data_IF_207093136001
#
_entry.id   IF_207093136001
#
_cell.length_a   1.000
_cell.length_b   1.000
_cell.length_c   1.000
_cell.angle_alpha   90.00
_cell.angle_beta   90.00
_cell.angle_gamma   90.00
#
_symmetry.space_group_name_H-M   'P 1'
#
loop_
_entity.id
_entity.type
_entity.pdbx_description
1 polymer ?
#
# COMPACT_ATOMS: atom_id res chain seq x y z
N UNK A 1 28.85 -16.12 9.33
CA UNK A 1 28.03 -15.13 10.68
C UNK A 1 26.67 -15.06 10.29
N UNK A 2 25.64 -14.69 10.62
CA UNK A 2 24.25 -13.50 9.93
C UNK A 2 24.46 -11.96 10.88
N UNK A 3 24.79 -11.42 10.28
CA UNK A 3 24.92 -10.15 11.47
C UNK A 3 23.14 -10.45 11.41
N UNK A 4 23.43 -9.83 12.72
CA UNK A 4 21.38 -9.71 13.71
C UNK A 4 20.59 -9.07 13.12
N UNK A 5 20.52 -8.79 11.99
CA UNK A 5 19.43 -7.91 10.97
C UNK A 5 18.05 -8.88 11.14
N UNK A 6 17.35 -7.90 11.57
CA UNK A 6 15.69 -8.34 11.47
C UNK A 6 15.40 -8.05 9.84
N UNK A 7 14.91 -9.28 9.04
CA UNK A 7 14.69 -9.68 8.21
C UNK A 7 12.89 -9.52 7.48
N UNK A 8 12.86 -8.73 6.95
CA UNK A 8 11.71 -8.28 6.77
C UNK A 8 10.96 -8.63 4.85
N UNK A 9 10.36 -9.56 4.73
CA UNK A 9 9.79 -9.24 3.34
C UNK A 9 8.54 -8.63 3.07
N UNK A 10 8.74 -7.78 2.37
CA UNK A 10 7.51 -6.87 2.26
C UNK A 10 6.76 -7.81 0.61
N UNK A 11 5.43 -7.44 0.42
CA UNK A 11 4.79 -8.31 -0.38
C UNK A 11 3.65 -7.07 -1.14
N UNK A 12 4.16 -6.74 -2.54
CA UNK A 12 3.46 -5.58 -2.95
C UNK A 12 2.89 -5.85 -4.00
N UNK A 13 1.56 -5.43 -4.64
CA UNK A 13 1.00 -5.82 -6.29
C UNK A 13 0.99 -4.99 -6.39
N UNK A 14 0.95 -3.51 -6.44
CA UNK A 14 0.35 -2.40 -7.31
C UNK A 14 1.42 -1.03 -7.46
N UNK A 15 1.81 -0.31 -8.53
CA UNK A 15 2.89 0.48 -8.41
C UNK A 15 1.42 1.28 -7.90
N UNK A 16 1.94 2.78 -7.77
CA UNK A 16 1.22 4.27 -7.30
C UNK A 16 1.29 4.58 -5.78
N UNK A 17 0.51 4.81 -4.88
CA UNK A 17 0.27 5.32 -3.45
C UNK A 17 0.93 3.92 -2.83
N UNK A 18 0.87 2.77 -2.93
CA UNK A 18 1.33 2.00 -1.90
C UNK A 18 2.78 1.80 -2.36
N UNK A 19 3.14 2.06 -3.15
CA UNK A 19 4.89 2.12 -3.90
C UNK A 19 5.70 3.07 -3.01
N UNK A 20 4.70 4.19 -3.32
CA UNK A 20 5.47 5.78 -2.68
C UNK A 20 5.54 5.23 -1.45
N UNK A 21 4.86 5.16 -0.72
CA UNK A 21 4.83 4.66 0.55
C UNK A 21 6.14 3.63 1.16
N UNK A 22 6.04 2.00 0.76
CA UNK A 22 7.01 1.10 0.47
C UNK A 22 8.74 2.07 0.42
N UNK A 23 8.55 2.67 -0.69
CA UNK A 23 9.83 3.04 -0.91
C UNK A 23 10.39 4.24 0.44
N UNK A 24 8.91 5.13 0.62
CA UNK A 24 9.76 5.85 1.65
C UNK A 24 9.79 5.67 2.81
N UNK A 25 9.33 3.94 3.20
CA UNK A 25 9.86 3.35 4.38
C UNK A 25 10.76 2.54 4.12
N UNK A 26 11.84 2.25 2.89
CA UNK A 26 12.53 0.96 3.19
C UNK A 26 13.76 2.56 3.20
N UNK A 27 13.35 3.31 2.50
CA UNK A 27 14.33 5.09 2.32
C UNK A 27 15.14 4.86 3.83
N UNK A 28 13.94 5.50 4.76
CA UNK A 28 13.76 5.65 6.41
C UNK A 28 13.89 4.55 7.00
N UNK A 29 14.39 3.46 6.73
CA UNK A 29 14.79 2.05 7.38
C UNK A 29 15.86 1.89 7.98
N UNK A 30 16.41 1.78 9.34
CA UNK A 30 17.79 1.60 9.67
C UNK A 30 18.27 0.04 8.99
N UNK A 31 19.09 0.32 7.90
CA UNK A 31 19.68 -0.66 7.25
C UNK A 31 20.82 -1.78 8.17
N UNK A 32 21.19 -1.19 9.20
CA UNK A 32 21.85 -1.89 10.21
C UNK A 32 21.29 -2.52 11.17
N UNK A 33 19.84 -2.31 11.39
CA UNK A 33 18.92 -3.12 11.74
C UNK A 33 18.05 -4.26 10.91
N UNK A 34 17.53 -3.81 9.63
CA UNK A 34 16.46 -4.18 8.73
C UNK A 34 17.45 -4.89 7.62
N UNK A 35 17.09 -6.07 6.88
CA UNK A 35 17.23 -6.44 6.20
C UNK A 35 16.26 -6.88 5.31
N UNK A 36 16.23 -6.18 3.87
CA UNK A 36 14.62 -5.72 3.18
C UNK A 36 14.51 -6.37 1.89
N UNK A 37 13.51 -7.69 1.78
CA UNK A 37 13.23 -8.40 0.65
C UNK A 37 11.94 -7.63 0.33
N UNK A 38 11.87 -7.20 -1.35
CA UNK A 38 11.16 -6.81 -1.71
C UNK A 38 10.72 -7.99 -2.54
N UNK A 39 8.77 -8.08 -3.25
CA UNK A 39 8.27 -9.29 -3.28
C UNK A 39 7.44 -8.54 -3.88
N UNK A 40 7.47 -8.27 -5.75
CA UNK A 40 6.31 -7.35 -6.17
C UNK A 40 5.79 -7.58 -7.38
N UNK A 41 4.53 -7.27 -7.71
CA UNK A 41 4.17 -7.45 -9.35
C UNK A 41 4.87 -6.54 -10.21
N UNK A 42 5.24 -6.99 -11.48
CA UNK A 42 6.10 -6.64 -12.34
C UNK A 42 5.86 -5.00 -13.37
N UNK A 43 4.78 -4.35 -12.27
CA UNK A 43 4.20 -2.86 -12.20
C UNK A 43 5.68 -1.81 -11.53
N UNK A 44 6.29 -2.80 -11.03
CA UNK A 44 7.62 -1.99 -10.39
C UNK A 44 8.91 -2.20 -10.76
N UNK A 45 9.61 -0.99 -10.63
CA UNK A 45 10.96 -0.96 -11.59
C UNK A 45 11.97 -1.35 -10.38
N UNK A 46 12.84 -2.40 -10.63
CA UNK A 46 14.28 -2.87 -10.11
C UNK A 46 14.91 -1.03 -9.74
N UNK A 47 15.20 -0.93 -10.97
CA UNK A 47 16.21 0.55 -10.79
C UNK A 47 15.58 1.72 -9.92
N UNK A 48 13.93 1.52 -9.23
CA UNK A 48 13.62 2.56 -8.34
C UNK A 48 14.25 2.30 -7.02
N UNK A 49 14.51 1.06 -6.58
CA UNK A 49 14.65 0.25 -5.55
C UNK A 49 15.88 0.05 -4.71
N UNK A 50 17.30 0.55 -6.21
CA UNK A 50 18.46 0.77 -6.08
C UNK A 50 19.14 1.06 -4.47
N UNK A 51 19.51 0.24 -3.85
CA UNK A 51 20.26 0.63 -2.59
C UNK A 51 19.37 1.00 -0.87
N UNK A 52 18.20 0.45 -2.01
CA UNK A 52 16.82 0.61 -0.53
C UNK A 52 16.34 -0.95 0.03
N UNK A 53 16.83 -1.90 -0.66
CA UNK A 53 16.32 -3.19 -0.74
C UNK A 53 17.68 -4.44 -0.97
N UNK A 54 17.80 -5.41 0.04
CA UNK A 54 18.54 -6.13 -0.36
C UNK A 54 18.62 -7.35 -1.09
N UNK A 55 17.09 -7.42 -1.22
CA UNK A 55 17.19 -8.57 -2.37
C UNK A 55 15.97 -7.90 -3.17
N UNK A 56 15.35 -8.10 -4.32
CA UNK A 56 14.30 -7.42 -5.44
C UNK A 56 13.54 -9.14 -6.14
N UNK A 57 12.62 -9.17 -6.35
CA UNK A 57 12.00 -10.36 -6.63
C UNK A 57 10.55 -10.14 -7.37
N UNK A 58 10.49 -10.31 -8.55
CA UNK A 58 9.12 -10.13 -9.38
C UNK A 58 7.99 -11.60 -9.43
N UNK A 59 7.21 -11.49 -9.09
CA UNK A 59 6.15 -12.15 -9.69
C UNK A 59 5.06 -12.11 -10.02
N UNK A 60 3.91 -12.88 -10.70
CA UNK A 60 2.59 -12.60 -11.29
C UNK A 60 1.56 -12.20 -10.17
N UNK A 61 1.59 -10.94 -9.77
CA UNK A 61 0.72 -10.99 -9.19
C UNK A 61 -1.17 -9.68 -8.93
N UNK A 62 -1.92 -10.19 -10.70
CA UNK A 62 -3.10 -9.98 -11.24
C UNK A 62 -4.11 -8.92 -10.41
N UNK A 63 -4.62 -8.01 -10.71
CA UNK A 63 -5.41 -7.15 -10.07
C UNK A 63 -6.81 -7.70 -9.68
N UNK A 64 -7.10 -8.37 -10.62
CA UNK A 64 -8.49 -9.28 -10.51
C UNK A 64 -7.88 -10.29 -9.81
N UNK A 65 -9.20 -10.73 -9.40
CA UNK A 65 -9.44 -12.22 -8.45
C UNK A 65 -9.27 -12.89 -9.09
N UNK A 66 -8.64 -14.34 -9.56
CA UNK A 66 -9.07 -15.71 -10.47
C UNK A 66 -7.94 -16.58 -10.13
N UNK A 67 -7.64 -17.79 -10.50
CA UNK A 67 -7.14 -18.93 -11.07
C UNK A 67 -5.37 -18.71 -10.12
N UNK A 68 -4.92 -17.47 -10.89
CA UNK A 68 -3.74 -16.94 -10.99
C UNK A 68 -2.84 -17.01 -9.48
N UNK A 69 -4.39 -16.85 -8.57
CA UNK A 69 -3.75 -16.55 -7.65
C UNK A 69 -3.22 -16.87 -6.49
N UNK A 70 -3.86 -18.42 -6.86
CA UNK A 70 -3.53 -19.94 -5.97
C UNK A 70 -1.81 -19.85 -6.33
N UNK A 71 -1.36 -20.03 -7.71
CA UNK A 71 0.34 -19.75 -8.44
C UNK A 71 1.05 -18.59 -7.46
N UNK A 72 0.31 -17.62 -7.41
CA UNK A 72 1.15 -16.53 -6.40
C UNK A 72 0.91 -16.76 -5.03
N UNK A 73 0.26 -17.31 -4.62
CA UNK A 73 -0.13 -18.33 -3.25
C UNK A 73 1.43 -19.14 -3.12
N UNK A 74 1.71 -19.99 -4.15
CA UNK A 74 2.68 -20.93 -4.32
C UNK A 74 4.28 -20.07 -4.07
N UNK A 75 3.96 -19.31 -4.81
CA UNK A 75 5.62 -18.52 -5.23
C UNK A 75 5.62 -17.39 -3.93
N UNK A 76 4.54 -17.20 -3.43
CA UNK A 76 5.28 -16.05 -2.35
C UNK A 76 5.09 -17.08 -1.39
N UNK A 77 4.70 -18.09 -0.57
CA UNK A 77 5.27 -19.14 -0.08
C UNK A 77 6.63 -19.90 -0.35
N UNK A 78 7.05 -20.38 -1.59
CA UNK A 78 8.57 -20.66 -1.89
C UNK A 78 9.72 -19.48 -1.65
N UNK A 79 8.89 -18.02 -1.75
CA UNK A 79 9.92 -17.23 -1.08
C UNK A 79 9.78 -16.75 0.40
N UNK A 80 8.91 -16.92 1.48
CA UNK A 80 9.08 -16.88 2.41
C UNK A 80 10.11 -18.19 2.96
N UNK A 81 9.62 -19.67 2.27
CA UNK A 81 10.76 -20.09 3.09
C UNK A 81 12.61 -20.14 2.57
N UNK A 82 12.66 -19.33 1.31
CA UNK A 82 13.48 -19.24 0.71
C UNK A 82 14.79 -18.19 1.50
N UNK A 83 13.60 -17.02 1.86
CA UNK A 83 14.66 -15.50 2.49
C UNK A 83 14.57 -15.96 4.31
N UNK A 84 13.52 -16.91 4.82
CA UNK A 84 13.28 -17.04 5.77
C UNK A 84 13.48 -15.41 6.79
N UNK A 85 12.47 -15.19 6.74
CA UNK A 85 12.14 -13.59 7.16
C UNK A 85 11.89 -13.58 8.72
N UNK A 86 12.33 -12.80 9.36
CA UNK A 86 11.66 -12.80 10.65
C UNK A 86 10.40 -12.20 10.91
N UNK A 87 9.79 -11.53 9.62
CA UNK A 87 8.54 -10.81 9.42
C UNK A 87 8.25 -10.58 8.14
N UNK A 88 6.90 -10.83 7.94
CA UNK A 88 6.45 -11.00 6.62
C UNK A 88 5.48 -9.68 6.68
N UNK A 89 5.72 -8.83 5.85
CA UNK A 89 4.82 -7.31 6.06
C UNK A 89 3.70 -6.99 4.64
N UNK A 90 2.62 -7.68 4.41
CA UNK A 90 1.84 -7.45 3.17
C UNK A 90 1.36 -6.39 3.17
N UNK A 91 0.80 -5.81 1.90
CA UNK A 91 0.41 -4.30 1.65
C UNK A 91 -0.76 -4.79 0.34
N UNK A 92 -1.33 -3.47 0.69
CA UNK A 92 -2.83 -4.02 -0.18
C UNK A 92 -3.92 -4.92 0.11
N UNK A 93 -5.00 -4.48 -0.39
CA UNK A 93 -6.12 -5.61 0.23
C UNK A 93 -6.06 -6.55 -0.77
N UNK A 94 -5.31 -7.13 -1.52
CA UNK A 94 -5.38 -8.26 -2.29
C UNK A 94 -4.11 -8.89 -2.05
N UNK A 95 -2.70 -7.87 -2.60
CA UNK A 95 -1.49 -8.86 -1.78
C UNK A 95 -1.38 -9.27 -0.58
N UNK A 96 -2.25 -8.77 0.49
CA UNK A 96 -2.40 -8.74 1.94
C UNK A 96 -3.29 -10.33 1.93
N UNK A 97 -4.47 -10.70 1.62
CA UNK A 97 -5.07 -11.43 1.25
C UNK A 97 -4.48 -13.08 1.13
N UNK A 98 -3.58 -13.04 -0.10
CA UNK A 98 -2.74 -13.75 -0.76
C UNK A 98 -1.69 -14.06 0.01
N UNK A 99 -1.04 -13.10 0.76
CA UNK A 99 0.55 -13.92 1.65
C UNK A 99 -0.33 -14.09 2.31
N UNK A 100 -1.19 -13.49 3.31
CA UNK A 100 -1.76 -14.07 4.59
C UNK A 100 -2.01 -15.79 4.49
N UNK A 101 -2.83 -15.76 3.52
CA UNK A 101 -3.05 -17.48 2.65
C UNK A 101 -1.56 -18.19 2.81
N UNK A 102 -0.55 -17.71 1.90
CA UNK A 102 0.80 -18.41 2.10
C UNK A 102 1.39 -18.71 3.29
N UNK A 103 1.15 -17.55 4.03
CA UNK A 103 2.07 -17.64 5.02
C UNK A 103 1.68 -18.81 6.25
N UNK A 104 0.20 -18.94 5.84
CA UNK A 104 -0.24 -19.94 7.37
C UNK A 104 0.72 -21.22 7.26
N UNK A 105 1.41 -21.38 8.95
CA UNK A 105 2.14 -22.52 9.62
C UNK A 105 3.27 -22.00 9.11
N UNK A 106 4.12 -21.14 8.44
CA UNK A 106 5.05 -20.73 9.07
C UNK A 106 5.37 -19.85 10.22
N UNK A 107 6.56 -19.75 10.64
CA UNK A 107 7.27 -19.54 12.30
C UNK A 107 7.45 -18.44 11.81
N UNK A 108 7.05 -16.91 11.27
CA UNK A 108 7.69 -15.82 10.90
C UNK A 108 6.39 -15.23 11.15
N UNK A 109 6.44 -13.35 11.91
CA UNK A 109 5.27 -12.76 12.22
C UNK A 109 4.67 -12.15 10.69
N UNK A 110 3.71 -12.11 10.45
CA UNK A 110 2.49 -11.89 9.58
C UNK A 110 2.04 -10.59 9.99
N UNK A 111 2.83 -9.36 9.19
CA UNK A 111 1.62 -8.44 9.15
C UNK A 111 1.18 -7.41 8.08
N UNK A 112 0.58 -7.13 8.50
CA UNK A 112 -0.49 -6.39 6.77
C UNK A 112 -1.08 -4.68 7.27
N UNK A 113 -0.97 -4.03 6.32
CA UNK A 113 -1.42 -2.43 6.07
C UNK A 113 -2.56 -2.61 4.53
N UNK A 114 -3.47 -2.54 4.81
CA UNK A 114 -4.28 -2.33 3.75
C UNK A 114 -4.39 -0.70 2.92
N UNK A 115 -3.76 0.03 3.45
CA UNK A 115 -3.57 1.21 2.48
C UNK A 115 -5.16 1.80 1.88
N UNK A 116 -6.33 1.92 2.85
CA UNK A 116 -7.52 1.60 2.36
C UNK A 116 -7.95 0.46 2.11
N UNK A 117 -8.87 0.03 3.35
CA UNK A 117 -10.21 -1.23 2.94
C UNK A 117 -10.97 -1.05 1.44
N UNK A 118 -10.32 -2.29 0.96
CA UNK A 118 -11.25 -2.55 -0.54
C UNK A 118 -13.09 -2.30 -0.14
N UNK A 119 -13.30 -2.65 1.21
CA UNK A 119 -15.18 -2.43 1.69
C UNK A 119 -15.48 -1.32 1.67
N UNK A 120 -14.48 -0.43 1.83
CA UNK A 120 -14.41 1.26 1.89
C UNK A 120 -15.01 2.07 0.64
N UNK A 121 -14.41 1.12 -0.48
CA UNK A 121 -14.37 1.49 -1.61
C UNK A 121 -15.99 1.76 -2.30
N UNK A 122 -16.27 2.86 -3.47
CA UNK A 122 -17.34 2.89 -3.80
C UNK A 122 -17.83 1.45 -4.97
N UNK A 123 -18.80 0.26 -4.57
CA UNK A 123 -19.00 -0.69 -5.27
C UNK A 123 -20.36 -1.00 -4.39
N UNK A 124 -20.70 -2.09 -5.20
CA UNK A 124 -21.79 -3.10 -4.84
C UNK A 124 -21.87 -3.58 -3.46
N UNK A 125 -22.91 -3.44 -2.53
CA UNK A 125 -23.25 -4.13 -1.51
C UNK A 125 -22.40 -5.37 -1.77
N UNK A 126 -22.78 -6.05 -2.79
CA UNK A 126 -22.68 -7.31 -2.74
C UNK A 126 -20.93 -7.84 -2.96
N UNK A 127 -20.11 -6.92 -3.38
CA UNK A 127 -19.01 -6.50 -3.25
C UNK A 127 -18.32 -6.55 -1.47
N UNK A 128 -18.90 -5.37 -1.54
CA UNK A 128 -18.76 -4.87 0.03
C UNK A 128 -18.56 -5.80 0.63
N UNK A 129 -19.81 -6.49 1.00
CA UNK A 129 -19.64 -8.39 1.76
C UNK A 129 -18.81 -9.11 1.52
N UNK A 130 -18.69 -9.45 0.62
CA UNK A 130 -17.42 -10.39 -0.14
C UNK A 130 -16.04 -9.83 -0.07
N UNK A 131 -15.99 -8.57 0.15
CA UNK A 131 -14.59 -7.92 0.62
C UNK A 131 -14.43 -7.89 2.24
N UNK A 132 -15.55 -7.60 2.79
CA UNK A 132 -15.43 -7.81 4.30
C UNK A 132 -15.60 -9.00 4.85
N UNK A 133 -16.22 -10.10 3.99
CA UNK A 133 -15.79 -11.49 4.46
C UNK A 133 -14.27 -11.82 4.35
N UNK A 134 -13.92 -11.91 3.58
CA UNK A 134 -12.46 -11.87 2.50
C UNK A 134 -11.72 -11.46 4.21
N UNK A 135 -11.48 -10.21 4.37
CA UNK A 135 -10.42 -9.66 5.15
C UNK A 135 -10.89 -10.41 6.67
N UNK A 136 -11.80 -10.64 6.97
CA UNK A 136 -12.58 -11.30 8.53
C UNK A 136 -11.47 -12.67 8.13
N UNK A 137 -11.83 -13.17 7.36
CA UNK A 137 -11.23 -14.80 7.36
C UNK A 137 -9.42 -14.55 7.26
N UNK A 138 -9.37 -13.50 6.43
CA UNK A 138 -7.71 -13.61 6.39
C UNK A 138 -6.80 -12.89 7.62
N UNK A 139 -8.06 -12.21 8.56
CA UNK A 139 -7.23 -11.40 9.64
C UNK A 139 -7.51 -12.54 11.26
N UNK A 140 -7.58 -13.50 10.53
CA UNK A 140 -7.31 -14.99 11.77
C UNK A 140 -5.80 -15.23 11.12
N UNK A 141 -5.07 -14.75 9.75
CA UNK A 141 -3.83 -15.55 9.79
C UNK A 141 -2.58 -14.40 9.82
N UNK A 142 -2.66 -13.14 10.57
CA UNK A 142 -1.72 -12.37 10.54
C UNK A 142 -2.03 -11.92 12.02
N UNK A 143 -0.82 -11.60 12.51
CA UNK A 143 -0.35 -11.11 13.83
C UNK A 143 -1.14 -9.46 14.22
N UNK A 144 -0.57 -8.84 12.91
CA UNK A 144 -0.76 -7.42 13.35
C UNK A 144 -1.87 -6.67 12.23
N UNK A 145 -2.17 -6.12 12.06
CA UNK A 145 -3.01 -4.94 10.92
C UNK A 145 -2.08 -3.22 11.19
N UNK A 146 -2.00 -2.72 10.46
CA UNK A 146 -1.65 -1.56 10.90
C UNK A 146 -2.25 -0.78 10.08
N UNK A 147 -3.19 0.21 10.56
CA UNK A 147 -4.04 1.47 9.89
C UNK A 147 -3.82 2.35 9.64
N UNK A 148 -3.72 3.55 8.60
CA UNK A 148 -3.12 4.32 8.40
C UNK A 148 -3.54 5.61 8.96
N UNK A 149 -5.04 5.27 9.55
CA UNK A 149 -5.56 6.33 10.36
C UNK A 149 -6.49 5.47 11.35
N UNK A 150 -6.98 6.94 12.13
CA UNK A 150 -8.24 6.14 13.21
C UNK A 150 -9.28 5.89 12.66
N UNK A 151 -9.96 7.08 11.59
CA UNK A 151 -10.77 6.04 11.00
C UNK A 151 -10.80 4.91 10.30
N UNK A 152 -9.22 4.78 9.62
CA UNK A 152 -9.55 2.93 9.34
C UNK A 152 -9.70 2.10 10.39
N UNK A 153 -9.10 2.30 11.56
CA UNK A 153 -8.94 1.17 12.48
C UNK A 153 -10.91 1.30 12.98
N UNK A 154 -10.96 2.53 13.15
CA UNK A 154 -12.95 2.37 13.62
C UNK A 154 -13.56 2.02 12.64
N UNK A 155 -13.55 2.19 11.08
CA UNK A 155 -13.57 0.96 9.79
C UNK A 155 -13.76 -0.31 10.20
N UNK A 156 -12.89 -0.66 10.88
CA UNK A 156 -12.41 -2.15 11.03
C UNK A 156 -13.01 -2.77 11.98
N UNK A 157 -12.98 -2.05 13.01
CA UNK A 157 -13.77 -2.14 14.31
C UNK A 157 -15.65 -2.32 14.37
N UNK A 158 -16.33 -1.30 12.93
CA UNK A 158 -17.63 -0.78 12.94
C UNK A 158 -17.45 -2.32 12.14
N UNK A 159 -17.02 -3.25 11.26
CA UNK A 159 -16.98 -4.23 10.40
C UNK A 159 -17.03 -5.66 10.81
N UNK A 160 -16.52 -5.28 12.27
CA UNK A 160 -15.99 -6.62 13.12
C UNK A 160 -15.21 -7.27 12.46
N UNK A 161 -13.53 -6.57 11.64
CA UNK A 161 -12.73 -7.65 11.12
C UNK A 161 -11.93 -8.72 12.08
N UNK A 162 -11.62 -8.01 12.85
CA UNK A 162 -10.67 -8.36 13.55
C UNK A 162 -10.88 -8.08 15.44
N UNK A 163 -9.85 -8.49 16.48
CA UNK A 163 -10.21 -8.07 17.55
C UNK A 163 -9.16 -6.80 17.75
N UNK A 164 -9.25 -5.72 18.68
CA UNK A 164 -8.93 -4.79 18.69
C UNK A 164 -7.09 -4.62 19.10
N UNK A 165 -6.60 -5.57 19.64
CA UNK A 165 -5.56 -5.48 20.28
C UNK A 165 -4.95 -5.82 18.69
N UNK A 166 -5.54 -6.85 17.80
CA UNK A 166 -4.41 -6.78 16.24
C UNK A 166 -4.35 -5.69 15.56
N UNK A 167 -5.03 -4.30 15.66
CA UNK A 167 -5.27 -3.09 14.92
C UNK A 167 -4.23 -2.22 15.42
N UNK A 168 -3.27 -1.54 14.79
CA UNK A 168 -2.57 -0.71 14.98
C UNK A 168 -2.74 0.68 14.45
N UNK A 169 -2.78 1.89 14.81
CA UNK A 169 -2.48 2.75 13.91
C UNK A 169 -0.97 3.33 13.37
N UNK A 170 -0.44 3.70 12.78
CA UNK A 170 0.60 4.22 12.60
C UNK A 170 0.35 4.92 11.04
N UNK A 171 0.47 6.25 11.17
CA UNK A 171 0.10 7.45 10.09
C UNK A 171 0.78 7.11 8.82
N UNK A 172 0.96 7.79 7.61
CA UNK A 172 1.65 8.00 6.90
C UNK A 172 2.83 9.00 6.77
N UNK A 173 4.13 8.59 6.59
CA UNK A 173 4.66 10.39 6.24
C UNK A 173 4.88 10.62 5.40
N UNK A 174 5.44 11.41 4.89
CA UNK A 174 5.90 12.21 3.77
C UNK A 174 7.39 12.90 3.82
N UNK A 175 7.97 12.55 2.74
CA UNK A 175 9.70 13.67 2.69
C UNK A 175 9.60 14.78 2.49
N UNK A 176 9.42 15.29 3.28
CA UNK A 176 8.80 16.64 2.78
C UNK A 176 10.52 17.48 2.09
N UNK A 177 12.06 17.14 2.15
CA UNK A 177 12.76 17.70 1.98
C UNK A 177 12.74 17.13 0.39
N UNK A 178 12.01 15.82 -0.48
CA UNK A 178 12.14 15.34 -1.57
C UNK A 178 10.89 16.73 -2.56
N UNK A 179 10.06 16.59 -1.75
CA UNK A 179 8.86 18.12 -2.03
C UNK A 179 9.51 19.35 -2.49
N UNK A 180 10.26 19.65 -1.20
CA UNK A 180 10.58 21.12 -1.25
C UNK A 180 11.95 21.05 -2.35
N UNK A 181 12.86 20.73 -2.72
CA UNK A 181 13.99 20.39 -3.84
C UNK A 181 13.34 19.96 -5.01
N UNK A 182 12.36 19.57 -5.37
CA UNK A 182 12.04 19.04 -6.54
C UNK A 182 10.88 20.35 -6.99
N UNK A 183 9.84 20.56 -6.45
CA UNK A 183 8.66 21.25 -6.86
C UNK A 183 9.37 23.08 -7.34
N UNK A 184 10.21 23.46 -6.71
CA UNK A 184 10.42 24.54 -7.18
C UNK A 184 10.89 25.00 -8.30
N UNK A 185 10.04 25.62 -9.52
CA UNK A 185 10.20 25.68 -10.75
C UNK A 185 9.77 24.71 -12.19
N UNK A 186 9.27 23.58 -11.80
CA UNK A 186 8.98 22.73 -12.91
C UNK A 186 8.32 23.46 -13.90
N UNK A 187 6.99 23.76 -13.52
CA UNK A 187 6.38 24.02 -14.42
C UNK A 187 5.48 25.88 -13.47
N UNK A 188 6.00 26.78 -14.34
CA UNK A 188 5.40 28.14 -13.77
C UNK A 188 4.00 28.70 -14.26
N UNK A 189 3.46 29.68 -13.24
CA UNK A 189 1.75 29.71 -13.94
C UNK A 189 2.14 30.30 -15.28
N UNK A 190 3.23 31.23 -15.51
CA UNK A 190 3.43 32.14 -16.94
C UNK A 190 3.28 31.09 -18.27
N UNK A 191 3.63 29.67 -18.19
CA UNK A 191 3.56 28.63 -18.81
C UNK A 191 2.27 27.89 -18.98
N UNK A 192 1.67 28.26 -17.93
CA UNK A 192 -0.13 27.81 -18.11
C UNK A 192 -1.18 29.26 -18.26
N UNK A 193 -0.21 30.06 -18.69
CA UNK A 193 -1.01 31.43 -18.84
C UNK A 193 -2.19 31.68 -17.98
N UNK A 194 -1.64 31.06 -16.58
CA UNK A 194 -2.43 31.89 -15.14
C UNK A 194 -2.06 33.26 -14.65
N UNK A 195 -2.83 34.39 -14.57
CA UNK A 195 -2.36 35.58 -13.94
C UNK A 195 -1.54 35.46 -12.36
N UNK A 196 -0.38 36.36 -12.29
CA UNK A 196 0.47 36.51 -11.15
C UNK A 196 -1.03 36.60 -10.06
N UNK A 197 -1.85 37.29 -9.89
CA UNK A 197 -2.46 37.42 -8.96
C UNK A 197 -3.88 36.59 -8.83
N UNK A 198 -3.70 35.81 -9.65
CA UNK A 198 -4.98 34.41 -9.23
C UNK A 198 -5.04 33.65 -8.84
N UNK A 199 -6.08 33.68 -7.91
CA UNK A 199 -6.55 32.51 -6.86
C UNK A 199 -6.74 31.33 -7.53
N UNK A 200 -5.42 30.60 -7.05
CA UNK A 200 -6.12 28.93 -8.51
C UNK A 200 -5.82 27.63 -7.08
N UNK A 201 -7.04 26.65 -7.27
CA UNK A 201 -7.44 25.65 -7.01
C UNK A 201 -7.07 24.64 -7.89
N UNK A 202 -6.47 24.09 -7.52
CA UNK A 202 -6.21 22.89 -8.06
C UNK A 202 -6.41 21.50 -7.42
N UNK A 203 -6.58 20.21 -8.23
CA UNK A 203 -7.20 19.11 -8.00
C UNK A 203 -6.08 17.98 -8.92
N UNK A 204 -5.26 17.16 -7.76
CA UNK A 204 -4.24 15.96 -8.16
C UNK A 204 -4.66 14.85 -7.88
N UNK A 205 -4.79 13.76 -8.75
CA UNK A 205 -5.58 12.68 -8.31
C UNK A 205 -5.77 11.42 -9.66
N UNK A 206 -5.88 10.36 -9.83
CA UNK A 206 -6.84 9.93 -10.83
C UNK A 206 -7.71 10.16 -11.33
N UNK A 207 -8.07 10.26 -12.22
CA UNK A 207 -9.85 9.93 -12.94
C UNK A 207 -10.20 8.92 -12.86
N UNK A 208 -11.09 8.82 -11.40
CA UNK A 208 -11.59 7.94 -10.96
C UNK A 208 -13.15 8.42 -10.16
N UNK A 209 -13.94 7.50 -10.38
CA UNK A 209 -15.34 7.86 -9.26
C UNK A 209 -15.08 8.20 -8.06
N UNK A 210 -13.93 7.63 -7.58
CA UNK A 210 -13.51 7.62 -6.51
C UNK A 210 -13.12 9.09 -6.23
N UNK A 211 -12.03 9.64 -6.54
CA UNK A 211 -11.59 11.42 -6.54
C UNK A 211 -12.74 11.66 -6.94
N UNK A 212 -13.72 12.04 -7.72
CA UNK A 212 -15.09 12.57 -8.51
C UNK A 212 -14.34 13.98 -9.04
N UNK A 213 -13.60 14.23 -10.24
CA UNK A 213 -13.12 15.18 -10.79
C UNK A 213 -14.27 16.10 -11.27
N UNK A 214 -15.57 15.01 -11.49
CA UNK A 214 -16.85 15.51 -12.17
C UNK A 214 -17.73 16.65 -11.26
N UNK A 215 -17.03 16.84 -9.71
CA UNK A 215 -17.42 17.11 -8.27
C UNK A 215 -16.80 18.47 -8.46
N UNK A 216 -15.64 18.32 -8.90
CA UNK A 216 -14.92 19.44 -8.83
C UNK A 216 -14.69 20.24 -9.59
N UNK A 217 -14.99 19.84 -11.01
CA UNK A 217 -15.28 20.89 -12.15
C UNK A 217 -16.74 21.63 -11.97
N UNK A 218 -17.97 20.84 -11.49
CA UNK A 218 -19.16 21.53 -11.04
C UNK A 218 -18.66 22.41 -9.60
N UNK A 219 -18.21 22.23 -8.81
CA UNK A 219 -17.98 23.54 -7.93
C UNK A 219 -17.13 24.39 -8.65
N UNK A 220 -16.26 24.42 -9.10
CA UNK A 220 -15.38 25.45 -9.52
C UNK A 220 -16.59 26.18 -10.86
N UNK A 221 -17.36 25.86 -11.85
CA UNK A 221 -18.75 26.61 -11.65
C UNK A 221 -19.44 27.49 -11.08
N UNK A 222 -19.95 27.04 -9.88
CA UNK A 222 -20.74 27.78 -9.03
C UNK A 222 -19.62 28.61 -8.15
N UNK A 223 -18.64 28.80 -8.23
CA UNK A 223 -17.80 29.56 -7.24
C UNK A 223 -16.83 30.96 -8.65
N UNK A 224 -17.37 30.80 -9.87
CA UNK A 224 -17.16 31.26 -11.09
C UNK A 224 -18.18 32.73 -11.08
N UNK A 225 -19.14 32.28 -10.78
CA UNK A 225 -20.56 33.86 -10.71
C UNK A 225 -20.31 34.62 -9.40
#
# INVERSE_FOLDING_TARGET
MRKNRIRILHVAQAAGGVERYIRMLLKYLDKEKFENILVCSQDFREEDYDGLVDSFEQIELNRAIGANDLRSIVEIRKLVKKYNPDIVYAHSSKAGAITRVADIGLKNHCVYNPHGWAFNMRCSDKKRMMYTAIEKIAALFCDKIICISDAEKQSALDKKICREDKLQVIFNGVDIESYESGARGAIKRRDLNIPKDAFVVGMVGRISPQKAPDVFVKMAKQVKD
#
